data_IF_494599677536
#
_entry.id   IF_494599677536
#
_cell.length_a   1.000
_cell.length_b   1.000
_cell.length_c   1.000
_cell.angle_alpha   90.00
_cell.angle_beta   90.00
_cell.angle_gamma   90.00
#
_symmetry.space_group_name_H-M   'P 1'
#
loop_
_entity.id
_entity.type
_entity.pdbx_description
1 polymer ?
#
# COMPACT_ATOMS: atom_id res chain seq x y z
N UNK A 1 9.07 18.01 -8.01
CA UNK A 1 7.93 18.31 -7.44
C UNK A 1 7.36 19.99 -7.72
N UNK A 2 8.32 20.44 -6.90
CA UNK A 2 7.89 21.70 -7.38
C UNK A 2 7.56 22.31 -8.78
N UNK A 3 8.60 22.11 -9.92
CA UNK A 3 8.71 22.69 -11.11
C UNK A 3 7.78 22.15 -11.87
N UNK A 4 6.85 20.56 -11.76
CA UNK A 4 5.81 20.29 -12.42
C UNK A 4 4.60 21.46 -11.79
N UNK A 5 4.41 21.20 -10.44
CA UNK A 5 3.43 22.48 -10.11
C UNK A 5 3.56 23.53 -10.25
N UNK A 6 4.51 24.09 -10.85
CA UNK A 6 4.97 25.37 -11.49
C UNK A 6 3.89 25.40 -13.08
N UNK A 7 4.48 24.32 -13.35
CA UNK A 7 4.00 24.06 -14.67
C UNK A 7 2.77 23.32 -14.71
N UNK A 8 1.88 23.03 -13.76
CA UNK A 8 0.66 22.72 -14.05
C UNK A 8 -0.18 24.67 -13.71
N UNK A 9 0.44 24.93 -12.80
CA UNK A 9 0.08 26.54 -12.50
C UNK A 9 -0.02 27.52 -13.85
N UNK A 10 0.87 27.11 -13.99
CA UNK A 10 1.01 28.10 -15.86
C UNK A 10 -0.20 27.58 -16.85
N UNK A 11 -0.53 26.35 -16.66
CA UNK A 11 -1.37 26.25 -17.26
C UNK A 11 -2.91 26.21 -16.87
N UNK A 12 -2.81 26.88 -16.05
CA UNK A 12 -4.10 26.80 -15.45
C UNK A 12 -4.61 25.82 -15.09
N UNK A 13 -4.24 24.10 -14.24
CA UNK A 13 -4.40 23.41 -13.94
C UNK A 13 -4.64 23.33 -12.31
N UNK A 14 -4.84 24.78 -11.68
CA UNK A 14 -4.56 24.69 -10.30
C UNK A 14 -5.95 24.30 -9.48
N UNK A 15 -7.15 23.86 -10.23
CA UNK A 15 -8.27 23.59 -9.09
C UNK A 15 -7.63 21.72 -8.39
N UNK A 16 -6.81 21.65 -8.37
CA UNK A 16 -6.36 20.47 -7.41
C UNK A 16 -7.11 19.38 -8.17
N UNK A 17 -7.40 19.21 -8.94
CA UNK A 17 -7.77 17.86 -9.45
C UNK A 17 -6.59 17.26 -10.24
N UNK A 18 -5.44 17.77 -10.83
CA UNK A 18 -3.93 16.96 -10.91
C UNK A 18 -2.80 17.50 -9.41
N UNK A 19 -2.29 16.48 -8.93
CA UNK A 19 -1.52 16.42 -7.64
C UNK A 19 -0.66 15.82 -7.69
N UNK A 20 0.31 16.52 -7.75
CA UNK A 20 1.84 16.11 -8.26
C UNK A 20 2.66 14.94 -6.56
N UNK A 21 2.76 14.15 -6.61
CA UNK A 21 3.16 13.66 -5.25
C UNK A 21 4.59 12.47 -6.34
N UNK A 22 5.02 11.43 -5.09
CA UNK A 22 6.24 10.44 -5.64
C UNK A 22 5.40 9.19 -5.20
N UNK A 23 6.23 8.10 -5.53
CA UNK A 23 5.53 6.69 -5.48
C UNK A 23 7.17 5.81 -4.76
N UNK A 24 6.61 5.55 -3.64
CA UNK A 24 7.52 4.62 -2.48
C UNK A 24 7.26 3.73 -2.24
N UNK A 25 8.50 2.67 -1.80
CA UNK A 25 7.74 1.36 -1.38
C UNK A 25 8.23 1.53 -0.34
N UNK A 26 7.93 0.23 0.53
CA UNK A 26 7.88 0.23 2.18
C UNK A 26 9.43 0.22 2.80
N UNK A 27 10.29 0.26 1.90
CA UNK A 27 11.71 0.32 2.73
C UNK A 27 11.76 1.72 3.00
N UNK A 28 11.54 2.49 2.78
CA UNK A 28 11.29 3.68 3.20
C UNK A 28 10.69 3.93 4.81
N UNK A 29 10.03 2.79 5.40
CA UNK A 29 10.04 2.64 6.48
C UNK A 29 10.39 1.71 7.80
N UNK A 30 11.19 2.39 8.90
CA UNK A 30 11.74 1.80 9.34
C UNK A 30 11.10 1.68 10.87
N UNK A 31 11.36 0.37 11.38
CA UNK A 31 10.66 0.44 13.51
C UNK A 31 9.30 -0.13 12.97
N UNK A 32 8.85 -0.98 11.96
CA UNK A 32 7.43 -1.10 11.59
C UNK A 32 6.49 -2.07 12.82
N UNK A 33 7.17 -2.47 13.77
CA UNK A 33 6.56 -3.36 14.58
C UNK A 33 6.93 -3.00 15.74
N UNK A 34 6.04 -2.49 16.86
CA UNK A 34 4.14 -2.45 16.40
C UNK A 34 4.10 -0.99 15.35
N UNK A 35 3.16 -1.23 14.57
CA UNK A 35 3.09 -0.11 13.59
C UNK A 35 3.14 1.16 14.44
N UNK A 36 2.45 1.70 15.15
CA UNK A 36 2.77 2.95 15.88
C UNK A 36 3.66 3.23 16.03
N UNK A 37 4.97 2.22 16.15
CA UNK A 37 6.65 2.64 15.99
C UNK A 37 6.96 2.84 14.94
N UNK A 38 6.62 2.95 13.83
CA UNK A 38 7.24 3.13 12.40
C UNK A 38 7.57 4.71 12.49
N UNK A 39 8.88 4.94 11.78
CA UNK A 39 9.64 6.44 11.01
C UNK A 39 10.20 6.19 9.78
N UNK A 40 9.96 7.17 8.98
CA UNK A 40 11.08 6.97 8.07
C UNK A 40 12.44 6.82 8.26
N UNK A 41 12.90 5.76 7.52
CA UNK A 41 14.57 5.70 7.64
C UNK A 41 15.20 6.57 6.62
N UNK A 42 14.96 7.65 5.66
CA UNK A 42 15.61 8.17 5.49
C UNK A 42 15.32 9.62 5.44
N UNK A 43 15.90 10.91 5.63
CA UNK A 43 15.91 11.85 6.40
C UNK A 43 14.54 12.53 5.09
N UNK A 44 15.31 12.23 4.19
CA UNK A 44 14.74 13.25 2.68
C UNK A 44 13.43 13.05 2.95
N UNK A 45 12.85 11.82 3.44
CA UNK A 45 11.13 11.70 3.61
C UNK A 45 10.35 12.86 4.24
N UNK A 46 11.00 13.41 5.07
CA UNK A 46 10.58 14.73 5.69
C UNK A 46 10.68 15.53 5.06
N UNK A 47 11.27 16.35 4.33
CA UNK A 47 10.73 17.09 3.29
C UNK A 47 9.82 17.13 2.29
N UNK A 48 9.98 16.14 2.04
CA UNK A 48 8.87 15.46 0.65
C UNK A 48 7.45 15.45 1.55
N UNK A 49 7.36 14.61 2.75
CA UNK A 49 5.88 14.97 3.29
C UNK A 49 5.31 16.40 3.50
N UNK A 50 6.36 16.87 4.08
CA UNK A 50 5.91 18.51 4.74
C UNK A 50 5.93 19.02 3.34
N UNK A 51 6.21 19.14 1.90
CA UNK A 51 6.15 19.91 0.77
C UNK A 51 4.54 19.10 0.18
N UNK A 52 4.38 17.69 0.50
CA UNK A 52 2.80 17.55 0.61
C UNK A 52 1.57 17.75 1.01
N UNK A 53 1.92 18.44 2.13
CA UNK A 53 1.00 19.17 3.53
C UNK A 53 0.49 20.01 2.56
N UNK A 54 1.55 21.00 2.62
CA UNK A 54 1.44 22.02 1.78
C UNK A 54 0.45 22.17 0.39
N UNK A 55 0.46 21.65 -0.23
CA UNK A 55 0.10 21.50 -1.52
C UNK A 55 -1.68 20.69 -1.50
N UNK A 56 -1.46 19.83 -0.52
CA UNK A 56 -2.56 18.90 0.06
C UNK A 56 -2.78 17.86 -0.93
N UNK A 57 -1.27 16.93 -1.40
CA UNK A 57 -1.16 16.39 -1.95
C UNK A 57 -1.13 14.69 -1.46
N UNK A 58 -1.60 13.20 -1.91
CA UNK A 58 -1.18 12.10 -1.02
C UNK A 58 0.33 11.96 -1.09
N UNK A 59 0.51 11.17 -0.34
CA UNK A 59 1.74 10.44 -0.53
C UNK A 59 1.32 8.76 -1.13
N UNK A 60 1.89 8.68 -2.35
CA UNK A 60 2.06 7.38 -3.05
C UNK A 60 2.60 6.19 -2.20
N UNK A 61 2.41 5.22 -2.15
CA UNK A 61 2.78 3.91 -1.44
C UNK A 61 2.29 2.60 -2.04
N UNK A 62 3.56 1.85 -2.89
CA UNK A 62 3.88 0.35 -2.49
C UNK A 62 3.64 -0.60 -1.44
N UNK A 63 2.53 -1.17 -1.63
CA UNK A 63 2.10 -1.90 -0.04
C UNK A 63 1.96 -3.10 -0.48
N UNK A 64 3.19 -4.28 -0.22
CA UNK A 64 2.94 -5.47 -0.85
C UNK A 64 3.33 -6.71 0.67
N UNK A 65 2.09 -7.05 1.48
CA UNK A 65 2.13 -8.05 2.19
C UNK A 65 2.45 -9.43 2.06
N UNK A 66 2.88 -9.68 0.39
CA UNK A 66 3.53 -10.67 -0.43
C UNK A 66 4.43 -10.79 0.11
N UNK A 67 5.86 -10.00 -0.13
CA UNK A 67 7.03 -9.56 0.61
C UNK A 67 7.28 -10.07 1.96
N UNK A 68 6.57 -9.26 2.59
CA UNK A 68 7.19 -9.46 3.93
C UNK A 68 6.49 -10.99 4.42
N UNK A 69 5.00 -11.23 4.20
CA UNK A 69 4.72 -12.97 4.18
C UNK A 69 6.55 -13.49 3.86
N UNK A 70 6.74 -13.43 2.61
CA UNK A 70 7.93 -14.75 2.01
C UNK A 70 9.56 -14.37 2.76
N UNK A 71 9.53 -13.26 3.16
CA UNK A 71 10.28 -12.38 3.83
C UNK A 71 10.48 -12.87 5.44
N UNK A 72 9.46 -12.97 5.77
CA UNK A 72 9.22 -13.56 7.35
C UNK A 72 8.16 -14.80 7.41
N UNK A 73 8.14 -15.58 6.73
CA UNK A 73 6.84 -16.84 7.07
C UNK A 73 6.79 -17.42 8.51
N UNK A 74 7.95 -17.29 9.47
CA UNK A 74 7.96 -18.00 10.73
C UNK A 74 6.94 -16.59 12.04
N UNK A 75 7.07 -15.83 11.71
CA UNK A 75 6.47 -14.96 12.37
C UNK A 75 4.83 -14.56 11.47
N UNK A 76 4.86 -14.13 10.49
CA UNK A 76 3.66 -13.59 9.65
C UNK A 76 2.73 -14.75 8.92
N UNK A 77 2.00 -15.02 9.31
CA UNK A 77 0.53 -16.38 8.88
C UNK A 77 0.67 -15.68 7.42
N UNK A 78 0.28 -17.01 6.72
CA UNK A 78 -0.49 -16.80 5.10
C UNK A 78 -1.87 -15.99 5.29
N UNK A 79 -2.84 -16.58 6.46
CA UNK A 79 -3.85 -15.75 6.59
C UNK A 79 -3.88 -14.30 7.10
N UNK A 80 -2.82 -13.90 7.54
CA UNK A 80 -3.14 -12.62 8.17
C UNK A 80 -2.25 -11.51 7.12
N UNK A 81 -2.01 -12.26 6.13
CA UNK A 81 -1.42 -11.54 4.96
C UNK A 81 -2.14 -11.56 3.81
N UNK A 82 -2.74 -12.13 3.63
CA UNK A 82 -3.83 -12.73 2.96
C UNK A 82 -5.54 -12.83 3.05
N UNK A 83 -5.59 -11.82 3.97
CA UNK A 83 -6.70 -11.33 4.69
C UNK A 83 -8.07 -12.38 4.91
N UNK A 84 -7.35 -14.00 5.11
CA UNK A 84 -8.47 -14.96 5.60
C UNK A 84 -8.65 -15.00 6.82
N UNK A 85 -9.80 -15.61 7.08
CA UNK A 85 -10.15 -15.80 8.64
C UNK A 85 -9.38 -16.37 9.33
N UNK A 86 -9.35 -16.71 10.82
CA UNK A 86 -8.28 -17.51 11.29
C UNK A 86 -7.23 -17.27 11.71
N UNK A 87 -6.90 -16.00 10.72
CA UNK A 87 -5.47 -15.01 11.04
C UNK A 87 -5.02 -14.65 12.93
N UNK A 88 -3.98 -14.54 13.20
CA UNK A 88 -3.80 -14.21 14.56
C UNK A 88 -3.63 -12.93 14.32
N UNK A 89 -4.73 -12.15 15.36
CA UNK A 89 -5.10 -10.91 15.83
C UNK A 89 -3.70 -10.51 16.39
N UNK A 90 -2.77 -8.98 16.19
CA UNK A 90 -2.06 -8.40 16.49
C UNK A 90 -2.78 -7.10 16.96
N UNK A 91 -1.79 -7.21 18.30
CA UNK A 91 -2.05 -6.07 18.77
C UNK A 91 -1.46 -5.22 19.37
N UNK A 92 -0.98 -4.17 18.81
CA UNK A 92 -0.45 -2.28 18.56
C UNK A 92 0.13 -2.31 20.63
N UNK A 93 1.44 -2.57 20.82
CA UNK A 93 1.84 -1.91 22.24
C UNK A 93 2.03 -0.81 22.57
N UNK A 94 2.01 0.12 21.67
CA UNK A 94 1.98 1.52 21.68
C UNK A 94 1.04 2.40 21.56
N UNK A 95 -0.18 1.70 21.04
CA UNK A 95 -1.63 2.41 21.31
C UNK A 95 -3.00 1.67 21.36
N UNK A 96 -2.47 0.77 21.54
CA UNK A 96 -3.44 -0.37 21.78
C UNK A 96 -4.16 -0.68 20.58
N UNK A 97 -4.08 -0.14 19.17
CA UNK A 97 -4.61 -0.72 18.25
C UNK A 97 -5.04 -2.35 17.76
N UNK A 98 -6.02 -2.60 17.19
CA UNK A 98 -5.34 -3.94 16.92
C UNK A 98 -5.69 -4.83 15.40
N UNK A 99 -4.88 -5.54 14.95
CA UNK A 99 -4.53 -5.77 13.60
C UNK A 99 -5.07 -6.72 13.23
N UNK A 100 -5.85 -7.05 12.19
CA UNK A 100 -6.50 -8.67 11.83
C UNK A 100 -5.98 -9.03 10.32
N UNK A 101 -5.65 -7.88 9.60
CA UNK A 101 -4.58 -8.26 8.76
C UNK A 101 -3.08 -7.37 8.34
N UNK A 102 -2.39 -8.28 7.40
CA UNK A 102 -0.64 -7.74 7.32
C UNK A 102 -0.88 -6.03 6.68
N UNK A 103 -1.77 -5.99 5.99
CA UNK A 103 -1.80 -4.61 5.24
C UNK A 103 -2.16 -3.07 5.85
N UNK A 104 -2.99 -3.88 6.81
CA UNK A 104 -3.69 -2.55 8.07
C UNK A 104 -2.36 -2.24 8.53
N UNK A 105 -1.53 -2.97 9.41
CA UNK A 105 -0.60 -2.54 10.00
C UNK A 105 0.65 -2.43 9.15
N UNK A 106 0.62 -2.09 7.83
CA UNK A 106 1.80 -1.92 7.19
C UNK A 106 1.07 -0.38 6.33
N UNK A 107 -0.26 -0.07 5.93
CA UNK A 107 -0.37 1.44 6.02
C UNK A 107 -0.58 2.42 6.78
N UNK A 108 -0.64 1.86 8.20
CA UNK A 108 -0.83 2.44 9.65
C UNK A 108 0.87 2.85 10.10
N UNK A 109 1.35 1.84 9.64
CA UNK A 109 2.81 2.18 10.06
C UNK A 109 3.24 3.26 8.88
N UNK A 110 2.87 3.68 7.56
CA UNK A 110 3.06 4.79 6.95
C UNK A 110 2.21 6.34 7.35
N UNK A 111 1.46 5.83 8.10
CA UNK A 111 0.14 6.74 9.19
C UNK A 111 1.00 7.40 10.30
N UNK A 112 1.95 6.45 10.54
CA UNK A 112 2.39 6.97 12.25
C UNK A 112 3.84 7.55 11.77
N UNK A 113 4.75 7.16 10.53
CA UNK A 113 5.41 7.76 10.20
C UNK A 113 5.49 9.17 9.72
N UNK A 114 4.60 9.65 9.16
CA UNK A 114 3.93 11.09 8.42
C UNK A 114 3.19 11.47 10.01
N UNK A 115 2.88 11.31 10.97
CA UNK A 115 2.67 11.94 11.98
C UNK A 115 4.16 12.21 12.80
N UNK A 116 4.59 11.25 12.80
CA UNK A 116 6.32 11.64 13.24
C UNK A 116 7.02 12.54 12.62
N UNK A 117 6.95 12.93 11.55
CA UNK A 117 7.81 13.77 10.58
C UNK A 117 6.53 15.45 10.78
N UNK A 118 5.58 15.55 11.25
CA UNK A 118 4.73 16.54 11.30
C UNK A 118 4.36 16.78 9.97
N UNK A 119 3.19 15.55 9.28
CA UNK A 119 3.00 15.85 8.16
C UNK A 119 1.27 15.05 8.46
N UNK A 120 0.47 15.08 9.36
CA UNK A 120 -0.41 14.11 10.19
C UNK A 120 -1.80 14.37 9.03
N UNK A 121 -1.59 15.93 8.12
CA UNK A 121 -2.31 15.76 7.38
C UNK A 121 -2.61 15.20 5.99
N UNK A 122 -1.36 14.23 5.47
CA UNK A 122 -1.03 14.09 4.32
C UNK A 122 -1.41 12.61 4.38
N UNK A 123 -2.82 12.29 3.45
CA UNK A 123 -3.50 10.85 2.81
C UNK A 123 -2.87 9.69 2.25
N UNK A 124 -2.58 8.98 2.68
CA UNK A 124 -2.46 7.74 1.66
C UNK A 124 -2.83 7.38 0.44
N UNK A 125 -2.38 6.77 -0.45
CA UNK A 125 -2.61 6.15 -1.42
C UNK A 125 -2.04 4.78 -1.84
N UNK A 126 -2.25 4.06 -1.83
CA UNK A 126 -1.52 2.69 -2.33
C UNK A 126 -1.85 2.36 -3.62
N UNK A 127 -0.68 3.17 -4.47
CA UNK A 127 -0.38 3.38 -5.48
C UNK A 127 -0.38 1.43 -6.36
N UNK A 128 0.72 0.69 -5.23
CA UNK A 128 0.60 -0.96 -5.92
C UNK A 128 0.43 -1.44 -5.03
N UNK A 129 -0.17 -2.82 -4.96
CA UNK A 129 -0.46 -3.85 -4.25
C UNK A 129 -1.23 -4.92 -4.85
N UNK A 130 -0.20 -5.93 -4.49
CA UNK A 130 -1.06 -7.41 -5.24
C UNK A 130 0.16 -8.69 -4.78
N UNK A 131 -0.87 -10.36 -5.28
CA UNK A 131 0.17 -10.85 -4.70
C UNK A 131 0.11 -11.94 -6.49
N UNK A 132 1.24 -12.21 -6.50
CA UNK A 132 2.26 -13.34 -7.76
C UNK A 132 0.69 -14.51 -7.67
N UNK A 133 0.73 -15.06 -8.87
CA UNK A 133 0.19 -16.17 -8.86
C UNK A 133 0.82 -17.48 -8.87
N UNK A 134 2.30 -17.63 -8.27
CA UNK A 134 2.95 -18.85 -7.29
C UNK A 134 1.63 -19.97 -7.13
N UNK A 135 0.73 -18.95 -6.23
CA UNK A 135 -0.96 -20.04 -6.43
C UNK A 135 -1.63 -18.99 -5.99
N UNK A 136 -2.85 -20.41 -7.30
CA UNK A 136 -3.81 -18.74 -7.73
C UNK A 136 -4.91 -18.73 -6.40
N UNK A 137 -4.74 -20.05 -5.89
CA UNK A 137 -5.58 -19.86 -4.81
C UNK A 137 -5.18 -18.17 -3.92
N UNK A 138 -3.98 -18.23 -3.68
CA UNK A 138 -3.96 -17.03 -2.47
C UNK A 138 -3.70 -15.80 -3.17
N UNK A 139 -3.13 -15.80 -4.64
CA UNK A 139 -3.45 -14.79 -5.41
C UNK A 139 -4.87 -13.66 -5.41
N UNK A 140 -5.80 -14.96 -5.74
CA UNK A 140 -7.15 -14.73 -5.31
C UNK A 140 -7.88 -14.41 -4.37
N UNK A 141 -7.32 -14.93 -3.00
CA UNK A 141 -7.66 -14.15 -1.89
C UNK A 141 -7.24 -13.14 -1.40
N UNK A 142 -5.99 -12.45 -2.18
CA UNK A 142 -5.25 -11.43 -1.60
C UNK A 142 -6.31 -10.30 -2.46
N UNK A 143 -6.28 -10.83 -3.32
CA UNK A 143 -6.25 -9.36 -4.32
C UNK A 143 -7.94 -9.12 -3.88
N UNK A 144 -8.76 -10.39 -4.12
CA UNK A 144 -10.36 -10.12 -3.98
C UNK A 144 -10.61 -9.35 -2.17
N UNK A 145 -9.67 -9.87 -1.27
CA UNK A 145 -9.63 -9.91 0.27
C UNK A 145 -9.49 -8.29 0.02
N UNK A 146 -7.80 -7.26 -0.94
CA UNK A 146 -8.01 -5.85 -0.68
C UNK A 146 -9.41 -5.44 -1.27
N UNK A 147 -9.58 -6.14 -2.33
CA UNK A 147 -10.92 -5.28 -2.31
C UNK A 147 -12.02 -5.25 -2.07
N UNK A 148 -12.53 -5.90 -1.34
CA UNK A 148 -13.86 -6.43 -0.07
C UNK A 148 -13.02 -5.14 1.05
N UNK A 149 -11.88 -4.76 0.85
CA UNK A 149 -11.42 -4.34 2.67
C UNK A 149 -11.14 -2.75 2.35
N UNK A 150 -10.73 -2.26 1.54
CA UNK A 150 -10.13 -1.07 1.30
C UNK A 150 -11.32 0.52 1.42
N UNK A 151 -12.51 -0.51 1.49
CA UNK A 151 -13.66 0.73 1.86
C UNK A 151 -13.83 1.17 3.29
N UNK A 152 -13.47 0.33 4.00
CA UNK A 152 -13.36 0.03 5.35
C UNK A 152 -12.23 0.81 6.06
N UNK A 153 -11.42 1.29 5.47
CA UNK A 153 -10.34 2.28 6.28
C UNK A 153 -9.21 1.27 6.62
N UNK A 154 -8.62 2.03 7.92
CA UNK A 154 -7.62 0.91 8.01
C UNK A 154 -7.87 1.43 10.36
N UNK A 155 -7.40 0.63 11.02
CA UNK A 155 -7.45 0.99 12.59
C UNK A 155 -7.20 2.21 12.96
N UNK A 156 -6.10 2.47 12.46
CA UNK A 156 -5.97 4.23 12.86
C UNK A 156 -6.59 4.91 12.15
N UNK A 157 -7.73 4.51 10.59
CA UNK A 157 -8.49 5.63 10.18
C UNK A 157 -9.62 5.22 9.08
N UNK A 158 -10.62 4.81 10.41
CA UNK A 158 -11.34 3.26 10.19
C UNK A 158 -12.92 4.32 9.29
N UNK A 159 -12.71 5.64 9.43
CA UNK A 159 -13.99 6.08 8.77
C UNK A 159 -13.30 6.44 6.87
N UNK A 160 -12.24 6.27 6.69
CA UNK A 160 -11.34 7.13 5.38
C UNK A 160 -11.29 5.79 4.73
N UNK A 161 -11.93 5.72 3.59
CA UNK A 161 -11.81 4.52 2.53
C UNK A 161 -10.52 5.01 1.84
N UNK A 162 -9.77 3.65 1.52
CA UNK A 162 -8.63 3.73 0.78
C UNK A 162 -8.18 3.89 -0.82
N UNK A 163 -7.90 4.97 -1.15
CA UNK A 163 -7.90 4.61 -2.69
C UNK A 163 -6.50 3.60 -2.42
N UNK A 164 -7.09 2.40 -3.68
CA UNK A 164 -5.95 1.55 -3.73
C UNK A 164 -5.82 0.93 -5.47
N UNK A 165 -4.50 0.49 -5.86
CA UNK A 165 -4.45 0.01 -7.25
C UNK A 165 -3.75 -1.57 -7.16
N UNK A 166 -4.32 -1.94 -7.79
CA UNK A 166 -4.13 -2.94 -7.64
C UNK A 166 -2.87 -3.72 -8.85
N UNK A 167 -1.78 -4.36 -8.71
CA UNK A 167 -0.73 -4.29 -9.14
C UNK A 167 -0.79 -5.93 -9.81
N UNK A 168 -0.99 -6.17 -11.00
CA UNK A 168 -1.40 -5.72 -11.86
C UNK A 168 -2.37 -6.26 -13.05
N UNK A 169 -2.49 -5.70 -14.13
CA UNK A 169 -3.91 -5.95 -14.84
C UNK A 169 -3.74 -7.27 -15.88
N UNK A 170 -1.92 -7.37 -15.65
CA UNK A 170 -1.71 -8.52 -17.01
C UNK A 170 -0.36 -9.10 -16.33
N UNK A 171 0.24 -10.64 -16.70
CA UNK A 171 1.07 -10.92 -16.34
C UNK A 171 2.14 -10.65 -17.24
N UNK A 172 2.93 -10.12 -16.96
CA UNK A 172 4.31 -9.32 -17.95
C UNK A 172 5.74 -10.08 -18.02
N UNK A 173 5.45 -11.04 -18.80
CA UNK A 173 6.30 -11.95 -18.84
C UNK A 173 8.28 -11.53 -19.68
N UNK A 174 8.16 -10.32 -19.68
CA UNK A 174 9.12 -9.67 -20.17
C UNK A 174 10.06 -8.97 -18.90
N UNK A 175 9.32 -8.51 -17.44
CA UNK A 175 9.91 -8.50 -16.66
C UNK A 175 10.94 -9.26 -16.04
N UNK A 176 12.11 -8.48 -15.32
CA UNK A 176 13.43 -9.05 -15.08
C UNK A 176 13.26 -9.67 -13.57
N UNK A 177 14.11 -10.06 -13.05
CA UNK A 177 14.35 -10.36 -11.48
C UNK A 177 13.57 -11.71 -11.32
N UNK A 178 12.78 -11.65 -10.05
CA UNK A 178 12.51 -13.27 -9.82
C UNK A 178 11.04 -14.19 -10.93
N UNK A 179 10.92 -15.23 -10.71
CA UNK A 179 9.76 -15.39 -11.47
C UNK A 179 8.43 -14.90 -11.38
N UNK A 180 8.01 -14.62 -9.92
CA UNK A 180 6.98 -14.35 -9.04
C UNK A 180 6.51 -12.78 -10.02
N UNK A 181 7.85 -12.08 -10.19
CA UNK A 181 7.45 -10.67 -10.95
C UNK A 181 6.46 -10.96 -12.25
N UNK A 182 6.68 -11.74 -13.06
CA UNK A 182 5.99 -12.29 -14.36
C UNK A 182 4.91 -12.69 -13.62
N UNK A 183 4.32 -12.57 -13.09
CA UNK A 183 2.93 -13.75 -12.41
C UNK A 183 1.83 -13.04 -11.46
N UNK A 184 1.80 -11.57 -10.94
CA UNK A 184 1.46 -10.84 -11.11
C UNK A 184 0.30 -10.23 -11.41
N UNK A 185 -0.12 -10.73 -12.87
CA UNK A 185 -1.60 -10.34 -13.24
C UNK A 185 -2.83 -10.88 -12.92
N UNK A 186 -4.10 -10.03 -13.11
CA UNK A 186 -5.49 -10.38 -12.24
C UNK A 186 -5.59 -11.52 -13.87
N UNK A 187 -4.86 -10.71 -15.05
CA UNK A 187 -5.64 -11.65 -16.25
C UNK A 187 -4.36 -11.82 -16.94
N UNK A 188 -4.31 -13.31 -18.17
CA UNK A 188 -3.49 -13.47 -18.97
C UNK A 188 -3.11 -12.09 -19.92
N UNK A 189 -1.89 -12.11 -20.68
CA UNK A 189 -2.11 -11.44 -21.97
C UNK A 189 -3.37 -11.67 -22.80
N UNK A 190 -4.12 -13.13 -23.13
CA UNK A 190 -5.05 -13.40 -23.91
C UNK A 190 -6.26 -12.71 -23.72
N UNK A 191 -6.05 -11.97 -22.41
CA UNK A 191 -7.69 -11.32 -21.78
C UNK A 191 -8.29 -12.70 -20.89
N UNK A 192 -8.01 -13.52 -20.86
CA UNK A 192 -8.66 -14.51 -20.03
C UNK A 192 -8.43 -14.08 -18.29
N UNK A 193 -9.24 -14.31 -17.42
CA UNK A 193 -8.78 -13.87 -16.34
C UNK A 193 -8.22 -15.42 -15.69
N UNK A 194 -6.71 -15.13 -14.63
CA UNK A 194 -5.65 -15.86 -14.16
C UNK A 194 -6.84 -16.93 -13.28
N UNK A 195 -7.62 -15.93 -12.54
CA UNK A 195 -8.77 -16.12 -11.30
C UNK A 195 -9.74 -15.38 -11.25
N UNK A 196 -11.20 -16.18 -10.81
CA UNK A 196 -12.47 -15.15 -11.06
C UNK A 196 -11.94 -13.95 -9.92
N UNK A 197 -12.51 -12.59 -10.59
CA UNK A 197 -12.19 -11.74 -9.30
C UNK A 197 -13.61 -10.67 -10.10
N UNK A 198 -14.10 -10.23 -8.66
CA UNK A 198 -15.10 -9.26 -8.81
C UNK A 198 -14.38 -7.51 -8.03
N UNK A 199 -14.26 -6.27 -9.24
CA UNK A 199 -14.24 -4.91 -9.13
C UNK A 199 -15.61 -4.25 -8.41
N UNK A 200 -15.51 -3.74 -7.39
CA UNK A 200 -16.91 -3.11 -6.85
C UNK A 200 -16.20 -1.10 -7.01
#
# INVERSE_FOLDING_TARGET
MQNLEAALAAAGLTGGHIKVSTCVRMDVITNSFPPSMATFAKPYMTNIVLHLATTGAPLLVNVYPYFAYRDNQKDISLNYATFQPGATTVRDTGNGLVYTNLFDAMVDGVYAALEKAKAPSVRVVVSESGWPSASVQNAQAYNQGLINHVCKGTPKKPDEPLEAYLFAMFNENQKPGELTERNFGLFYPSQSPVYPITFK
#
